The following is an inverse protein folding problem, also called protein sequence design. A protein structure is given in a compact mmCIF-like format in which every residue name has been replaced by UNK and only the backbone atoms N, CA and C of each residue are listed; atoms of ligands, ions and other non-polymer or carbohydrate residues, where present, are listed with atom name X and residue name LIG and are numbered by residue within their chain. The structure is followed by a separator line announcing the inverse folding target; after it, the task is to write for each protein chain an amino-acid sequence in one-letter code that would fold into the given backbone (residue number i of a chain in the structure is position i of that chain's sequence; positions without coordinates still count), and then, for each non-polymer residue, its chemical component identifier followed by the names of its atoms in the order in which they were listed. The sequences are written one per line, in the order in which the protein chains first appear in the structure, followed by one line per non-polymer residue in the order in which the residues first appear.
data_IF_583791885091
#
_entry.id   IF_583791885091
#
_cell.length_a   1.000
_cell.length_b   1.000
_cell.length_c   1.000
_cell.angle_alpha   90.00
_cell.angle_beta   90.00
_cell.angle_gamma   90.00
#
_symmetry.space_group_name_H-M   'P 1'
#
loop_
_entity.id
_entity.type
_entity.pdbx_description
1 polymer ?
#
# COMPACT_ATOMS: atom_id res chain seq x y z
N UNK A 1 -46.64 27.34 53.30
CA UNK A 1 -47.77 26.37 53.26
C UNK A 1 -47.09 25.70 52.59
N UNK A 2 -47.03 24.28 52.62
CA UNK A 2 -46.63 23.38 51.68
C UNK A 2 -48.17 22.77 50.67
N UNK A 3 -47.43 22.76 49.50
CA UNK A 3 -48.22 21.27 48.50
C UNK A 3 -47.11 21.20 47.46
N UNK A 4 -46.44 19.92 47.85
CA UNK A 4 -46.31 18.93 46.88
C UNK A 4 -47.05 18.26 45.76
N UNK A 5 -46.74 18.16 44.53
CA UNK A 5 -47.46 16.82 43.56
C UNK A 5 -46.94 17.14 42.60
N UNK A 6 -45.91 16.32 41.71
CA UNK A 6 -45.39 15.34 41.20
C UNK A 6 -46.24 15.16 39.55
N UNK A 7 -45.31 15.74 38.95
CA UNK A 7 -45.89 14.61 37.80
C UNK A 7 -44.33 14.03 37.48
N UNK A 8 -44.25 12.63 37.41
CA UNK A 8 -43.17 11.82 37.40
C UNK A 8 -42.93 11.27 36.17
N UNK A 9 -41.90 10.79 35.52
CA UNK A 9 -41.86 9.67 34.59
C UNK A 9 -41.71 9.89 33.22
N UNK A 10 -40.91 10.34 32.43
CA UNK A 10 -40.48 9.28 31.22
C UNK A 10 -39.06 9.36 31.09
N UNK A 11 -38.29 8.05 30.91
CA UNK A 11 -36.99 7.61 30.37
C UNK A 11 -35.97 7.29 30.98
N UNK A 12 -35.55 7.04 32.26
CA UNK A 12 -34.46 6.83 32.56
C UNK A 12 -34.65 5.35 31.75
N UNK A 13 -33.62 4.91 30.32
CA UNK A 13 -33.26 4.43 29.72
C UNK A 13 -31.92 4.71 28.98
N UNK A 14 -30.81 3.50 29.36
CA UNK A 14 -29.78 3.59 28.48
C UNK A 14 -28.04 3.79 30.09
N UNK A 15 -28.42 3.44 30.62
CA UNK A 15 -27.20 2.75 31.43
C UNK A 15 -26.41 1.69 30.89
N UNK A 16 -25.11 1.68 30.35
CA UNK A 16 -24.52 0.61 29.99
C UNK A 16 -23.88 0.00 28.44
N UNK A 17 -23.33 0.79 28.03
CA UNK A 17 -22.43 0.16 27.13
C UNK A 17 -21.45 0.91 25.90
N UNK A 18 -20.25 1.00 26.24
CA UNK A 18 -18.84 -0.15 26.55
C UNK A 18 -17.66 0.70 26.81
N UNK A 19 -16.93 0.02 28.07
CA UNK A 19 -15.60 0.25 27.94
C UNK A 19 -14.74 0.61 26.83
N UNK A 20 -14.45 1.74 26.45
CA UNK A 20 -13.62 1.80 25.05
C UNK A 20 -12.13 1.20 25.43
N UNK A 21 -12.15 -0.03 25.35
CA UNK A 21 -10.61 -0.77 25.13
C UNK A 21 -10.14 0.05 24.13
N UNK A 22 -9.68 1.23 24.68
CA UNK A 22 -8.16 1.56 23.96
C UNK A 22 -7.19 0.51 24.00
N UNK A 23 -7.44 -0.22 22.87
CA UNK A 23 -6.42 -1.00 22.73
C UNK A 23 -4.92 -0.25 22.35
N UNK A 24 -4.50 -0.26 23.70
CA UNK A 24 -2.48 -0.08 23.82
C UNK A 24 -2.34 -0.32 22.39
N UNK A 25 -1.24 0.43 21.62
CA UNK A 25 -0.74 -0.57 20.60
C UNK A 25 0.69 -0.86 21.28
N UNK A 26 1.24 -2.35 21.32
CA UNK A 26 2.00 -3.04 22.27
C UNK A 26 3.14 -2.61 21.51
N UNK A 27 3.82 -1.50 22.17
CA UNK A 27 4.94 -1.32 21.94
C UNK A 27 5.90 -2.21 22.51
N UNK A 28 6.38 -2.71 21.34
CA UNK A 28 7.91 -3.80 21.27
C UNK A 28 7.59 -4.79 20.59
N UNK A 29 7.29 -5.16 19.28
CA UNK A 29 7.45 -5.69 18.32
C UNK A 29 8.88 -6.02 18.06
N UNK A 30 10.27 -6.40 19.32
CA UNK A 30 10.87 -6.58 18.56
C UNK A 30 10.94 -7.61 17.30
N UNK A 31 11.17 -7.21 16.02
CA UNK A 31 11.09 -7.60 14.64
C UNK A 31 12.40 -8.26 14.82
N UNK A 32 12.59 -10.05 15.67
CA UNK A 32 14.09 -10.55 14.99
C UNK A 32 14.07 -10.75 13.81
N UNK A 33 14.96 -9.97 13.32
CA UNK A 33 15.55 -9.61 11.85
C UNK A 33 16.26 -11.02 11.48
N UNK A 34 15.75 -12.28 11.21
CA UNK A 34 16.43 -13.13 10.63
C UNK A 34 17.74 -13.08 10.40
N UNK A 35 19.37 -13.21 10.71
CA UNK A 35 19.71 -12.75 10.16
C UNK A 35 20.33 -13.45 8.75
N UNK A 36 19.51 -14.56 8.31
CA UNK A 36 19.93 -15.24 7.09
C UNK A 36 19.20 -14.16 5.61
N UNK A 37 18.41 -13.81 6.29
CA UNK A 37 17.54 -12.71 5.31
C UNK A 37 17.79 -11.09 5.09
N UNK A 38 19.02 -11.07 5.91
CA UNK A 38 19.35 -9.90 5.37
C UNK A 38 20.72 -9.09 4.90
N UNK A 39 21.39 -9.85 4.07
CA UNK A 39 22.48 -9.93 3.33
C UNK A 39 22.16 -10.37 1.58
N UNK A 40 21.19 -10.61 1.44
CA UNK A 40 20.94 -11.58 -0.37
C UNK A 40 20.99 -10.35 -1.22
N UNK A 41 21.85 -11.07 -2.50
CA UNK A 41 21.85 -10.39 -3.85
C UNK A 41 20.62 -10.19 -4.73
N UNK A 42 19.49 -9.18 -3.96
CA UNK A 42 18.28 -9.30 -5.08
C UNK A 42 18.33 -8.27 -5.90
N UNK A 43 17.43 -9.22 -7.03
CA UNK A 43 17.50 -8.23 -8.55
C UNK A 43 16.39 -8.22 -8.84
N UNK A 44 16.15 -6.85 -8.91
CA UNK A 44 14.63 -6.01 -10.12
C UNK A 44 14.98 -6.28 -11.06
N UNK A 45 14.04 -6.92 -11.16
CA UNK A 45 13.71 -7.06 -12.96
C UNK A 45 12.42 -6.26 -13.32
N UNK A 46 12.69 -4.96 -14.32
CA UNK A 46 11.50 -4.94 -14.57
C UNK A 46 11.20 -5.25 -16.27
N UNK A 47 10.10 -5.60 -16.67
CA UNK A 47 9.92 -5.61 -17.98
C UNK A 47 8.17 -4.86 -18.64
N UNK A 48 8.80 -4.04 -19.57
CA UNK A 48 7.95 -2.85 -19.92
C UNK A 48 6.69 -3.44 -21.28
N UNK A 49 6.01 -3.56 -21.51
CA UNK A 49 5.44 -3.99 -22.85
C UNK A 49 4.51 -2.93 -23.35
N UNK A 50 4.27 -2.56 -24.27
CA UNK A 50 3.28 -1.51 -24.59
C UNK A 50 2.49 -1.84 -26.17
N UNK A 51 1.17 -1.37 -25.71
CA UNK A 51 -0.19 -1.98 -26.47
C UNK A 51 -0.86 -0.65 -26.92
N UNK A 52 -1.20 -0.64 -28.40
CA UNK A 52 -2.30 0.06 -28.99
C UNK A 52 -3.60 -0.21 -28.47
N UNK A 53 -4.03 0.63 -27.74
CA UNK A 53 -4.91 0.47 -27.45
C UNK A 53 -6.33 0.73 -28.51
N UNK A 54 -7.65 -0.03 -28.22
CA UNK A 54 -8.78 0.45 -30.01
C UNK A 54 -10.15 0.03 -28.98
N UNK A 55 -10.47 1.00 -29.79
CA UNK A 55 -12.34 1.18 -29.45
C UNK A 55 -13.02 0.60 -30.71
N UNK A 56 -13.44 -0.48 -30.87
CA UNK A 56 -14.31 -1.44 -32.38
C UNK A 56 -12.65 -1.57 -33.33
N UNK A 57 -13.00 -0.88 -34.46
CA UNK A 57 -11.89 -0.86 -35.10
C UNK A 57 -10.90 -0.04 -35.33
N UNK A 58 -10.94 1.50 -34.19
CA UNK A 58 -10.27 2.07 -34.34
C UNK A 58 -9.40 1.97 -33.63
N UNK A 59 -7.81 2.46 -33.89
CA UNK A 59 -7.04 2.69 -32.93
C UNK A 59 -6.78 4.11 -32.27
N UNK A 60 -6.84 4.07 -31.09
CA UNK A 60 -6.88 5.24 -30.24
C UNK A 60 -5.59 6.09 -29.98
N UNK A 61 -5.29 7.30 -29.88
CA UNK A 61 -3.79 7.95 -30.10
C UNK A 61 -3.01 7.24 -28.75
N UNK A 62 -4.33 7.34 -27.56
CA UNK A 62 -3.20 6.50 -26.35
C UNK A 62 -3.08 5.27 -26.51
N UNK A 63 -1.89 4.33 -26.02
CA UNK A 63 -0.82 3.63 -25.52
C UNK A 63 -0.98 3.55 -24.17
N UNK A 64 -1.66 1.70 -23.92
CA UNK A 64 -1.49 0.66 -22.79
C UNK A 64 -0.16 0.77 -22.76
N UNK A 65 0.73 0.83 -21.29
CA UNK A 65 2.09 0.50 -20.99
C UNK A 65 1.78 -0.40 -19.86
N UNK A 66 2.19 -1.43 -19.48
CA UNK A 66 2.31 -2.44 -18.88
C UNK A 66 3.47 -2.43 -18.51
N UNK A 67 3.51 -2.45 -17.09
CA UNK A 67 5.56 -2.70 -16.53
C UNK A 67 4.89 -3.59 -15.60
N UNK A 68 5.99 -4.38 -15.48
CA UNK A 68 5.96 -6.16 -14.60
C UNK A 68 7.45 -5.45 -14.18
N UNK A 69 7.15 -5.39 -13.05
CA UNK A 69 8.32 -5.30 -11.50
C UNK A 69 8.38 -7.08 -10.76
N UNK A 70 9.33 -7.21 -10.89
CA UNK A 70 9.52 -8.67 -10.06
C UNK A 70 11.17 -8.79 -9.62
N UNK A 71 10.90 -8.82 -8.46
CA UNK A 71 12.13 -8.88 -7.27
C UNK A 71 12.72 -10.56 -7.29
N UNK A 72 14.00 -10.51 -7.63
CA UNK A 72 14.17 -12.18 -7.46
C UNK A 72 15.55 -12.56 -6.82
N UNK A 73 15.56 -13.47 -5.57
CA UNK A 73 16.88 -13.64 -5.16
C UNK A 73 17.42 -14.31 -6.05
N UNK A 74 19.09 -14.05 -5.34
CA UNK A 74 20.46 -14.90 -5.84
C UNK A 74 19.92 -16.08 -6.76
N UNK A 75 19.24 -17.17 -6.23
CA UNK A 75 18.65 -18.12 -6.80
C UNK A 75 18.00 -18.31 -7.74
N UNK A 76 17.61 -16.69 -8.54
CA UNK A 76 16.48 -16.60 -9.55
C UNK A 76 14.88 -16.71 -8.61
N UNK A 77 14.93 -16.79 -7.38
CA UNK A 77 13.42 -17.38 -7.18
C UNK A 77 12.83 -16.13 -6.83
N UNK A 78 11.83 -15.86 -7.12
CA UNK A 78 10.81 -14.81 -7.24
C UNK A 78 10.28 -14.40 -6.06
N UNK A 79 10.62 -13.65 -5.82
CA UNK A 79 9.93 -13.23 -4.17
C UNK A 79 9.01 -12.18 -4.07
N UNK A 80 9.17 -11.16 -5.05
CA UNK A 80 7.70 -10.09 -5.39
C UNK A 80 7.36 -9.98 -6.78
N UNK A 81 6.40 -9.87 -6.85
CA UNK A 81 5.60 -9.35 -8.58
C UNK A 81 4.27 -8.43 -8.34
N UNK A 82 4.86 -7.50 -9.09
CA UNK A 82 3.90 -6.28 -9.19
C UNK A 82 3.35 -5.83 -10.90
N UNK A 83 2.13 -5.34 -11.00
CA UNK A 83 2.16 -5.21 -12.29
C UNK A 83 1.59 -3.53 -12.38
N UNK A 84 2.13 -2.41 -12.70
CA UNK A 84 1.71 -1.08 -12.92
C UNK A 84 1.15 -1.69 -14.51
N UNK A 85 -0.24 -0.17 -14.45
CA UNK A 85 -0.86 0.07 -16.12
C UNK A 85 -1.11 1.50 -16.03
N UNK A 86 -0.48 2.08 -17.15
CA UNK A 86 -0.19 3.41 -17.37
C UNK A 86 -1.48 3.90 -18.71
N UNK A 87 -2.32 4.49 -19.24
CA UNK A 87 -2.60 5.31 -20.26
C UNK A 87 -1.48 5.89 -20.87
N UNK A 88 -1.23 5.97 -21.73
CA UNK A 88 -0.13 6.61 -22.47
C UNK A 88 -0.63 7.68 -23.25
N UNK A 89 -0.80 9.16 -23.71
CA UNK A 89 -0.59 10.21 -25.01
C UNK A 89 0.83 9.98 -25.56
N UNK A 90 0.89 10.61 -26.53
CA UNK A 90 2.54 11.44 -26.96
C UNK A 90 3.10 12.11 -25.74
N UNK A 91 2.46 12.85 -24.84
CA UNK A 91 3.22 14.15 -23.75
C UNK A 91 2.88 13.45 -22.20
N UNK A 92 2.29 13.11 -21.96
CA UNK A 92 1.57 11.94 -20.55
C UNK A 92 1.20 10.82 -20.62
N UNK A 93 1.43 10.77 -19.26
CA UNK A 93 0.64 9.04 -18.93
C UNK A 93 0.28 9.33 -17.52
N UNK A 94 -1.14 8.63 -17.74
CA UNK A 94 -2.50 8.52 -16.24
C UNK A 94 -1.79 7.04 -15.89
N UNK A 95 -1.43 6.72 -14.76
CA UNK A 95 -1.61 5.51 -14.29
C UNK A 95 -2.40 5.33 -13.61
N UNK A 96 -3.17 3.82 -14.41
CA UNK A 96 -4.84 3.41 -13.97
C UNK A 96 -4.64 2.53 -12.40
N UNK A 97 -3.18 2.19 -12.64
CA UNK A 97 -2.42 1.18 -11.36
C UNK A 97 -1.21 1.44 -11.21
N UNK A 98 -1.00 2.18 -10.74
CA UNK A 98 -0.06 2.36 -10.27
C UNK A 98 1.11 1.85 -9.14
N UNK A 99 2.15 0.74 -9.56
CA UNK A 99 2.43 0.12 -8.39
C UNK A 99 3.85 -0.68 -8.50
N UNK A 100 5.04 0.00 -7.68
CA UNK A 100 6.38 0.37 -8.17
C UNK A 100 6.89 -0.24 -7.24
N UNK A 101 7.72 -1.11 -7.35
CA UNK A 101 9.39 -1.52 -6.38
C UNK A 101 10.44 -0.94 -6.50
N UNK A 102 10.57 -0.44 -5.60
CA UNK A 102 11.90 -0.13 -5.08
C UNK A 102 13.09 -1.23 -3.80
N UNK A 103 13.97 -1.16 -4.69
CA UNK A 103 15.33 -1.72 -3.34
C UNK A 103 15.90 -0.92 -2.59
N UNK A 104 15.69 -0.69 -1.38
CA UNK A 104 16.93 -0.02 -0.46
C UNK A 104 18.19 -0.98 -0.05
N UNK A 105 19.13 -0.24 0.53
CA UNK A 105 20.27 -1.15 1.48
C UNK A 105 19.49 -2.57 2.30
N UNK A 106 18.10 -2.36 2.86
CA UNK A 106 17.89 -3.50 3.41
C UNK A 106 16.59 -3.97 3.17
N UNK A 107 16.11 -3.52 2.44
CA UNK A 107 13.97 -3.71 2.23
C UNK A 107 13.74 -3.40 0.97
N UNK A 108 12.72 -3.81 0.66
CA UNK A 108 11.87 -3.88 -1.14
C UNK A 108 11.05 -3.00 -0.19
N UNK A 109 10.27 -2.23 -0.99
CA UNK A 109 9.15 -1.03 -0.72
C UNK A 109 8.72 -0.96 -2.22
N UNK A 110 7.06 -1.50 -1.52
CA UNK A 110 5.99 -1.55 -2.58
C UNK A 110 5.31 -0.63 -2.50
N UNK A 111 5.47 0.00 -3.43
CA UNK A 111 4.32 1.47 -3.46
C UNK A 111 3.23 1.32 -4.51
N UNK A 112 1.83 1.29 -3.38
CA UNK A 112 0.49 1.67 -4.12
C UNK A 112 -0.03 2.84 -4.39
N UNK A 113 0.12 3.18 -5.11
CA UNK A 113 -0.87 4.25 -5.51
C UNK A 113 -2.26 4.08 -5.43
N UNK A 114 -2.95 5.04 -4.44
CA UNK A 114 -4.09 5.67 -4.21
C UNK A 114 -4.86 7.06 -4.92
N UNK A 115 -5.70 7.10 -5.18
CA UNK A 115 -6.36 8.01 -5.79
C UNK A 115 -6.10 9.58 -5.15
N UNK A 116 -6.45 9.06 -3.65
CA UNK A 116 -6.21 10.28 -2.66
C UNK A 116 -4.99 9.88 -2.49
N UNK A 117 -3.78 10.85 -2.75
CA UNK A 117 -2.24 10.89 -2.09
C UNK A 117 -1.73 11.00 -1.07
N UNK A 118 -2.72 11.11 0.03
CA UNK A 118 -2.66 11.22 2.03
C UNK A 118 -3.13 9.98 2.36
N UNK A 119 -4.08 9.21 1.63
CA UNK A 119 -3.83 7.16 1.70
C UNK A 119 -3.05 6.63 0.91
N UNK A 120 -2.01 7.41 0.29
CA UNK A 120 -1.37 6.50 -0.23
C UNK A 120 0.03 5.47 0.77
N UNK A 121 0.26 4.06 0.82
CA UNK A 121 0.76 3.38 1.46
C UNK A 121 1.99 2.60 0.84
N UNK A 122 3.07 2.87 1.14
CA UNK A 122 4.13 1.93 1.01
C UNK A 122 4.61 0.81 1.82
N UNK A 123 4.35 -0.43 1.19
CA UNK A 123 4.76 -1.67 1.96
C UNK A 123 5.70 -2.10 1.76
N UNK A 124 6.43 -2.19 3.28
CA UNK A 124 7.98 -2.70 3.65
C UNK A 124 7.84 -4.16 3.63
N UNK A 125 8.90 -4.94 2.98
CA UNK A 125 9.04 -6.02 2.93
C UNK A 125 10.78 -6.91 3.16
N UNK A 126 11.07 -7.36 3.56
CA UNK A 126 12.44 -7.68 3.69
C UNK A 126 12.88 -8.55 2.50
N UNK A 127 14.02 -9.08 1.94
CA UNK A 127 14.33 -9.85 1.21
C UNK A 127 14.33 -11.04 1.43
N UNK A 128 13.02 -12.15 2.01
CA UNK A 128 13.04 -13.16 1.74
C UNK A 128 11.59 -12.79 1.26
N UNK A 129 10.60 -11.63 1.42
CA UNK A 129 9.33 -11.46 0.98
C UNK A 129 8.54 -11.51 2.06
N UNK A 130 9.07 -11.50 3.76
CA UNK A 130 8.18 -11.08 4.21
C UNK A 130 7.91 -9.86 4.90
N UNK A 131 6.19 -9.24 5.58
CA UNK A 131 5.88 -8.31 5.00
C UNK A 131 6.51 -7.51 6.67
N UNK A 132 7.04 -6.66 6.47
CA UNK A 132 7.39 -5.79 7.80
C UNK A 132 6.78 -4.69 8.28
N UNK A 133 6.11 -4.15 7.33
CA UNK A 133 5.19 -2.81 7.63
C UNK A 133 4.42 -1.99 6.78
N UNK A 134 3.78 -0.76 6.96
CA UNK A 134 3.52 0.02 6.62
C UNK A 134 4.36 1.49 6.36
N UNK A 135 4.73 2.03 5.75
CA UNK A 135 5.20 3.56 5.93
C UNK A 135 3.97 4.28 4.78
N UNK A 136 3.98 5.60 5.73
CA UNK A 136 3.00 6.71 4.75
C UNK A 136 3.74 7.14 3.58
N UNK A 137 3.01 7.74 2.59
CA UNK A 137 3.71 7.81 1.44
C UNK A 137 4.11 9.14 1.66
N UNK A 138 5.35 9.43 1.40
CA UNK A 138 6.21 10.71 1.80
C UNK A 138 6.99 11.06 0.64
N UNK A 139 6.80 12.08 -0.13
CA UNK A 139 7.28 12.44 -1.20
C UNK A 139 8.73 12.08 -1.64
N UNK A 140 9.70 12.52 -0.19
CA UNK A 140 11.08 12.61 -0.20
C UNK A 140 11.47 10.97 -0.81
N UNK A 141 10.78 10.04 -0.29
CA UNK A 141 10.94 8.83 -0.42
C UNK A 141 11.18 8.14 -1.84
N UNK A 142 10.12 8.98 -2.72
CA UNK A 142 9.85 8.54 -3.92
C UNK A 142 11.12 9.34 -4.69
N UNK A 143 11.73 10.34 -5.06
CA UNK A 143 12.83 10.61 -5.56
C UNK A 143 14.33 10.54 -4.98
N UNK A 144 14.19 9.85 -4.04
CA UNK A 144 15.45 9.79 -3.33
C UNK A 144 16.20 8.21 -3.66
#
# INVERSE_FOLDING_TARGET
MQKSLILSLLFSFFSLYANSKTKGIPANTLYVIDPTCSSTNVTLKSERTEKDRKFLFWKLPHKKIIVRDQVKDANGKIILKTTSINICSTDACDGIRYRRIKITVNEILLFYYNRNPENAIIKRYDFCGNYLGKKIWDKEVFYE
#
